data_IF_224876625624
#
_entry.id   IF_224876625624
#
_cell.length_a   1.000
_cell.length_b   1.000
_cell.length_c   1.000
_cell.angle_alpha   90.00
_cell.angle_beta   90.00
_cell.angle_gamma   90.00
#
_symmetry.space_group_name_H-M   'P 1'
#
loop_
_entity.id
_entity.type
_entity.pdbx_description
1 polymer ?
#
# COMPACT_ATOMS: atom_id res chain seq x y z
N UNK A 1 -10.97 18.59 -10.67
CA UNK A 1 -10.63 18.89 -9.23
C UNK A 1 -11.10 17.93 -8.35
N UNK A 2 -9.94 17.44 -7.28
CA UNK A 2 -10.15 16.71 -6.67
C UNK A 2 -11.03 17.16 -4.93
N UNK A 3 -12.38 16.61 -4.48
CA UNK A 3 -12.86 17.21 -3.60
C UNK A 3 -12.20 16.59 -2.33
N UNK A 4 -12.25 17.24 -1.29
CA UNK A 4 -11.53 17.63 -0.14
C UNK A 4 -12.37 17.54 1.16
N UNK A 5 -13.20 16.41 1.74
CA UNK A 5 -14.38 16.42 2.55
C UNK A 5 -13.66 15.89 4.20
N UNK A 6 -13.77 17.29 5.23
CA UNK A 6 -13.15 16.72 6.53
C UNK A 6 -14.53 15.79 7.81
N UNK A 7 -14.30 14.65 8.19
CA UNK A 7 -15.25 13.96 8.89
C UNK A 7 -14.17 13.77 10.03
N UNK A 8 -15.44 13.42 11.25
CA UNK A 8 -15.13 13.24 12.23
C UNK A 8 -15.17 11.32 12.72
N UNK A 9 -13.91 10.40 12.54
CA UNK A 9 -14.42 9.48 13.10
C UNK A 9 -14.88 8.82 14.19
N UNK A 10 -15.48 8.10 14.17
CA UNK A 10 -16.09 7.06 15.99
C UNK A 10 -14.43 6.47 16.09
N UNK A 11 -13.96 6.08 14.95
CA UNK A 11 -12.74 4.72 15.52
C UNK A 11 -11.76 4.90 14.39
N UNK A 12 -10.58 5.26 14.29
CA UNK A 12 -9.72 4.60 13.83
C UNK A 12 -8.99 3.14 13.67
N UNK A 13 -8.81 2.27 14.46
CA UNK A 13 -8.40 1.03 14.79
C UNK A 13 -9.91 -0.03 14.72
N UNK A 14 -9.28 -0.62 13.31
CA UNK A 14 -10.65 -1.56 13.11
C UNK A 14 -9.53 -2.64 13.34
N UNK A 15 -9.93 -4.13 14.08
CA UNK A 15 -9.97 -5.54 13.69
C UNK A 15 -9.63 -5.69 12.24
N UNK A 16 -8.24 -6.55 12.37
CA UNK A 16 -8.07 -7.23 11.16
C UNK A 16 -8.70 -7.99 10.56
N UNK A 17 -9.02 -8.66 9.73
CA UNK A 17 -9.78 -9.61 8.69
C UNK A 17 -9.68 -10.23 7.69
N UNK A 18 -10.35 -11.10 7.60
CA UNK A 18 -10.25 -11.66 6.33
C UNK A 18 -8.45 -11.60 5.71
N UNK A 19 -7.91 -11.10 4.41
CA UNK A 19 -6.73 -11.12 3.98
C UNK A 19 -5.38 -10.40 4.89
N UNK A 20 -6.10 -9.51 5.91
CA UNK A 20 -5.03 -9.03 6.95
C UNK A 20 -5.43 -9.63 8.74
N UNK A 21 -5.66 -11.01 8.71
CA UNK A 21 -6.35 -11.73 9.79
C UNK A 21 -4.84 -12.26 10.38
N UNK A 22 -3.69 -11.56 10.06
CA UNK A 22 -2.20 -11.91 10.87
C UNK A 22 -2.21 -10.33 11.60
N UNK A 23 -2.86 -9.61 11.31
CA UNK A 23 -2.68 -7.68 12.32
C UNK A 23 -4.11 -8.22 13.38
N UNK A 24 -3.95 -7.40 14.37
CA UNK A 24 -4.98 -7.06 15.27
C UNK A 24 -5.68 -6.03 14.67
N UNK A 25 -5.23 -5.36 13.78
CA UNK A 25 -5.62 -4.05 13.82
C UNK A 25 -5.57 -3.35 12.35
N UNK A 26 -6.03 -3.05 11.47
CA UNK A 26 -5.92 -2.14 10.32
C UNK A 26 -6.56 -0.72 10.83
N UNK A 27 -5.60 0.23 10.39
CA UNK A 27 -6.09 1.68 10.04
C UNK A 27 -5.66 2.66 9.22
N UNK A 28 -6.42 3.10 8.29
CA UNK A 28 -6.77 4.17 7.11
C UNK A 28 -6.61 5.27 7.97
N UNK A 29 -5.62 6.27 7.33
CA UNK A 29 -5.53 7.72 8.00
C UNK A 29 -7.02 8.72 7.30
N UNK A 30 -7.09 8.36 5.97
CA UNK A 30 -8.12 8.59 4.94
C UNK A 30 -9.30 7.62 4.93
N UNK A 31 -10.20 8.12 4.26
CA UNK A 31 -11.29 7.39 3.25
C UNK A 31 -11.27 8.04 2.11
N UNK A 32 -11.24 7.38 0.96
CA UNK A 32 -10.84 7.36 -0.26
C UNK A 32 -9.60 7.36 -0.54
N UNK A 33 -9.69 7.55 -1.69
CA UNK A 33 -7.88 7.79 -2.58
C UNK A 33 -7.69 7.97 -3.52
N UNK A 34 -7.02 9.70 -4.02
CA UNK A 34 -6.81 10.45 -4.93
C UNK A 34 -5.64 10.16 -6.24
N UNK A 35 -5.25 8.86 -6.00
CA UNK A 35 -4.47 8.20 -6.80
C UNK A 35 -5.15 7.50 -7.86
N UNK A 36 -6.60 7.35 -7.95
CA UNK A 36 -7.27 6.82 -8.46
C UNK A 36 -7.11 5.15 -8.94
N UNK A 37 -6.23 4.40 -8.86
CA UNK A 37 -6.04 3.05 -9.84
C UNK A 37 -6.71 2.42 -10.40
N UNK A 38 -6.58 2.52 -11.57
CA UNK A 38 -7.85 1.64 -12.43
C UNK A 38 -8.62 0.53 -11.72
N UNK A 39 -7.17 -0.74 -11.54
CA UNK A 39 -7.56 -1.64 -10.65
C UNK A 39 -7.82 -1.95 -9.12
N UNK A 40 -8.29 -0.36 -8.38
CA UNK A 40 -8.28 -0.62 -7.12
C UNK A 40 -9.46 -1.37 -6.72
N UNK A 41 -9.64 -2.73 -6.46
CA UNK A 41 -10.79 -3.46 -5.85
C UNK A 41 -11.50 -2.47 -4.91
N UNK A 42 -11.08 -1.08 -4.09
CA UNK A 42 -11.72 -0.60 -3.02
C UNK A 42 -12.77 -0.08 -3.71
N UNK A 43 -12.41 0.32 -5.41
CA UNK A 43 -13.84 0.81 -6.32
C UNK A 43 -15.48 -0.18 -5.97
N UNK A 44 -15.06 -1.51 -5.46
CA UNK A 44 -16.04 -2.39 -5.48
C UNK A 44 -16.80 -2.51 -4.06
N UNK A 45 -15.89 -1.90 -3.27
CA UNK A 45 -16.47 -1.78 -1.74
C UNK A 45 -17.47 -0.54 -1.44
N UNK A 46 -18.06 -0.54 -0.34
CA UNK A 46 -19.27 -0.06 0.44
C UNK A 46 -18.79 1.49 0.50
N UNK A 47 -17.72 1.64 0.77
CA UNK A 47 -17.42 3.01 0.74
C UNK A 47 -17.37 3.87 -0.36
N UNK A 48 -17.03 3.10 -1.26
CA UNK A 48 -17.16 3.84 -2.77
C UNK A 48 -18.52 3.61 -3.79
N UNK A 49 -19.01 2.17 -3.61
CA UNK A 49 -20.58 2.13 -3.87
C UNK A 49 -21.37 3.04 -3.76
N UNK A 50 -21.20 3.40 -2.71
CA UNK A 50 -22.22 4.19 -2.08
C UNK A 50 -22.56 5.63 -2.04
N UNK A 51 -21.10 6.14 -2.79
CA UNK A 51 -20.28 7.11 -2.59
C UNK A 51 -21.25 7.98 -4.28
N UNK A 52 -21.44 8.88 -4.66
CA UNK A 52 -21.82 9.31 -5.96
C UNK A 52 -20.52 9.96 -6.73
N UNK A 53 -19.95 9.87 -6.25
CA UNK A 53 -18.71 10.61 -6.59
C UNK A 53 -17.49 9.19 -7.18
N UNK A 54 -16.93 9.58 -8.26
CA UNK A 54 -15.87 8.57 -8.67
C UNK A 54 -15.32 8.39 -8.09
N UNK A 55 -14.74 6.96 -7.73
CA UNK A 55 -13.66 6.41 -6.84
C UNK A 55 -11.66 7.86 -8.06
N UNK A 56 -11.30 7.86 -6.64
CA UNK A 56 -10.43 9.01 -7.95
C UNK A 56 -10.22 9.96 -7.33
N UNK A 57 -11.75 10.59 -6.96
CA UNK A 57 -12.11 12.38 -7.23
C UNK A 57 -12.45 12.87 -6.30
N UNK A 58 -11.97 12.09 -4.91
CA UNK A 58 -12.34 12.55 -3.01
C UNK A 58 -11.23 12.05 -2.45
N UNK A 59 -11.66 12.63 -1.42
CA UNK A 59 -11.03 12.12 -0.24
C UNK A 59 -11.90 13.00 0.94
N UNK A 60 -11.75 11.75 1.92
CA UNK A 60 -12.10 11.97 3.36
C UNK A 60 -11.26 12.44 4.27
N UNK A 61 -11.11 13.64 5.34
CA UNK A 61 -9.99 13.45 6.41
C UNK A 61 -10.57 13.52 7.02
N UNK A 62 -9.90 12.97 8.36
CA UNK A 62 -10.26 12.32 9.33
C UNK A 62 -9.50 13.49 10.50
N UNK A 63 -10.64 14.55 11.14
CA UNK A 63 -10.34 15.17 12.16
C UNK A 63 -10.40 14.56 13.25
N UNK A 64 -9.17 15.32 13.96
CA UNK A 64 -8.94 14.66 15.47
C UNK A 64 -7.86 13.17 15.40
N UNK A 65 -7.49 12.88 14.32
CA UNK A 65 -7.52 11.56 14.24
C UNK A 65 -6.22 11.09 15.35
N UNK A 66 -5.42 11.85 15.45
CA UNK A 66 -3.97 11.66 16.80
C UNK A 66 -4.46 11.28 18.07
N UNK A 67 -5.86 12.17 18.39
CA UNK A 67 -6.52 12.30 19.70
C UNK A 67 -7.51 10.78 19.90
N UNK A 68 -8.32 10.70 19.01
CA UNK A 68 -8.68 9.42 19.18
C UNK A 68 -7.59 8.10 18.67
N UNK A 69 -6.79 7.72 18.11
CA UNK A 69 -6.25 6.84 18.06
C UNK A 69 -5.03 6.87 19.30
N UNK A 70 -4.37 8.08 20.00
CA UNK A 70 -4.02 7.71 21.42
C UNK A 70 -4.80 7.09 22.37
N UNK A 71 -5.95 7.60 22.92
CA UNK A 71 -7.38 6.53 23.23
C UNK A 71 -7.38 4.81 23.14
N UNK A 72 -7.20 4.78 21.76
CA UNK A 72 -7.89 3.27 21.17
C UNK A 72 -6.24 2.48 21.21
N UNK A 73 -5.46 3.01 20.94
CA UNK A 73 -3.55 2.63 20.68
C UNK A 73 -3.64 2.26 22.83
N UNK A 74 -3.87 2.65 23.65
CA UNK A 74 -3.45 2.96 25.03
C UNK A 74 -4.40 1.33 25.56
N UNK A 75 -6.29 1.57 25.06
CA UNK A 75 -6.92 0.30 25.51
C UNK A 75 -6.77 -0.95 24.57
N UNK A 76 -6.17 -0.93 22.90
CA UNK A 76 -5.41 -2.13 22.19
C UNK A 76 -4.63 -2.66 23.43
N UNK A 77 -3.63 -2.17 23.68
CA UNK A 77 -2.23 -2.57 24.69
C UNK A 77 -2.55 -3.10 25.69
N UNK A 78 -3.66 -2.57 26.93
CA UNK A 78 -4.27 -3.20 27.90
C UNK A 78 -4.90 -4.65 27.58
N UNK A 79 -5.67 -4.87 26.07
CA UNK A 79 -5.57 -6.40 26.07
C UNK A 79 -4.31 -6.85 25.11
N UNK A 80 -3.30 -6.80 25.17
CA UNK A 80 -2.49 -7.36 24.62
C UNK A 80 -2.00 -6.55 23.19
N UNK A 81 -0.90 -8.06 22.73
CA UNK A 81 -0.20 -7.20 21.22
C UNK A 81 -0.96 -6.77 20.36
N UNK A 82 -0.41 -5.21 20.01
CA UNK A 82 -0.61 -4.57 18.97
C UNK A 82 -0.13 -4.90 17.71
N UNK A 83 -0.94 -5.31 16.87
CA UNK A 83 -0.08 -5.24 14.90
C UNK A 83 -1.06 -4.58 14.10
N UNK A 84 -0.79 -3.60 14.07
CA UNK A 84 -1.25 -2.39 12.91
C UNK A 84 -0.84 -2.10 11.58
N UNK A 85 -1.90 -2.88 10.38
CA UNK A 85 -1.84 -2.31 9.12
C UNK A 85 -2.15 -1.30 8.46
N UNK A 86 -1.38 -0.23 8.44
CA UNK A 86 -1.62 1.05 7.83
C UNK A 86 -1.92 1.33 6.17
N UNK A 87 -3.21 1.23 6.20
CA UNK A 87 -3.36 1.63 4.53
C UNK A 87 -3.98 0.51 3.43
N UNK A 88 -5.05 -0.57 4.17
CA UNK A 88 -5.68 -1.38 3.70
C UNK A 88 -6.48 -1.06 2.13
N UNK A 89 -7.61 0.29 2.72
CA UNK A 89 -8.20 0.75 1.49
C UNK A 89 -8.22 2.28 0.86
N UNK A 90 -6.91 3.23 1.11
CA UNK A 90 -6.46 4.11 0.51
C UNK A 90 -5.24 3.96 1.01
N UNK A 91 -4.67 5.24 0.68
CA UNK A 91 -3.00 5.68 0.11
C UNK A 91 -2.78 6.34 1.90
N UNK A 92 -1.35 6.07 2.74
CA UNK A 92 -1.82 7.49 3.84
C UNK A 92 -0.67 8.34 3.53
N UNK A 93 -0.44 8.40 2.20
CA UNK A 93 0.26 9.34 1.75
C UNK A 93 -0.27 9.78 0.63
N UNK A 94 -1.26 9.71 0.04
CA UNK A 94 -1.86 10.50 -1.00
C UNK A 94 -1.59 11.86 -1.21
N UNK A 95 -1.98 12.36 -2.11
CA UNK A 95 -1.42 14.00 -1.98
C UNK A 95 -2.15 14.77 -1.05
N UNK A 96 -3.81 14.98 -0.76
CA UNK A 96 -4.34 15.77 0.46
C UNK A 96 -3.15 15.66 1.95
N UNK A 97 -1.60 14.31 2.00
CA UNK A 97 -1.27 14.57 3.05
C UNK A 97 -0.03 15.57 3.19
N UNK A 98 0.28 15.51 2.20
CA UNK A 98 1.29 17.04 2.14
C UNK A 98 0.53 18.14 3.00
N UNK A 99 -0.55 18.30 2.68
CA UNK A 99 -1.28 19.81 3.46
C UNK A 99 -1.78 19.41 4.62
N UNK A 100 -2.28 18.06 4.58
CA UNK A 100 -3.30 17.81 5.64
C UNK A 100 -2.60 16.79 7.51
N UNK A 101 -1.72 16.45 7.05
CA UNK A 101 -0.23 16.14 7.99
C UNK A 101 -1.08 15.23 8.63
N UNK A 102 -2.31 14.11 8.58
CA UNK A 102 -3.07 13.49 9.26
C UNK A 102 -2.08 12.21 9.52
N UNK A 103 -1.49 11.43 8.50
CA UNK A 103 -0.60 10.28 8.40
C UNK A 103 0.61 10.78 9.73
N UNK A 104 1.20 11.49 9.69
CA UNK A 104 2.06 11.95 10.40
C UNK A 104 2.03 12.34 12.16
N UNK A 105 0.85 12.78 11.87
CA UNK A 105 0.38 13.12 13.48
C UNK A 105 -0.33 11.92 14.04
N UNK A 106 -0.81 10.89 13.05
CA UNK A 106 -0.84 8.91 13.64
C UNK A 106 0.52 8.66 14.09
N UNK A 107 1.36 8.88 13.08
CA UNK A 107 2.78 8.41 13.43
C UNK A 107 3.24 9.43 14.73
N UNK A 108 3.38 10.28 15.33
CA UNK A 108 3.51 10.96 16.29
C UNK A 108 3.30 10.42 17.42
N UNK A 109 1.70 9.74 17.11
CA UNK A 109 1.49 9.11 18.66
C UNK A 109 1.78 7.61 18.65
N UNK A 110 2.32 7.01 17.65
CA UNK A 110 2.71 5.77 17.74
C UNK A 110 4.29 6.26 18.08
N UNK A 111 4.86 6.84 17.73
CA UNK A 111 6.45 7.00 18.44
C UNK A 111 6.17 7.57 19.97
N UNK A 112 5.23 8.07 20.34
CA UNK A 112 5.13 8.11 22.26
C UNK A 112 4.50 6.59 22.92
N UNK A 113 3.47 6.26 21.87
CA UNK A 113 3.39 4.82 22.11
C UNK A 113 3.38 3.81 21.53
N UNK A 114 4.31 3.37 21.24
CA UNK A 114 4.64 2.36 20.23
C UNK A 114 3.68 1.12 19.92
N UNK A 115 3.12 0.74 18.78
CA UNK A 115 2.68 -0.62 18.45
C UNK A 115 3.57 -1.76 18.48
N UNK A 116 3.55 -3.16 18.91
CA UNK A 116 3.88 -4.53 18.68
C UNK A 116 4.82 -3.91 17.40
N UNK A 117 4.06 -3.68 16.02
CA UNK A 117 4.41 -3.42 14.97
C UNK A 117 3.52 -2.97 14.10
N UNK A 118 3.90 -2.43 13.48
CA UNK A 118 3.76 -1.11 11.88
C UNK A 118 3.73 -1.68 10.54
N UNK A 119 2.89 -2.43 10.04
CA UNK A 119 3.23 -1.99 8.52
C UNK A 119 2.79 -1.10 7.41
N UNK A 120 3.48 -0.17 7.34
CA UNK A 120 3.01 1.18 6.13
C UNK A 120 3.01 1.19 4.90
N UNK A 121 1.48 0.71 4.13
CA UNK A 121 1.70 0.15 2.99
C UNK A 121 0.92 1.73 2.08
N UNK A 122 2.12 2.19 1.03
CA UNK A 122 1.76 3.01 -0.17
C UNK A 122 2.81 2.89 -1.19
N UNK A 123 2.38 3.76 -2.26
CA UNK A 123 3.18 4.18 -3.44
C UNK A 123 3.76 5.38 -3.57
N UNK A 124 3.34 6.47 -2.28
CA UNK A 124 3.71 7.98 -2.54
C UNK A 124 5.31 8.17 -2.20
N UNK A 125 5.75 9.09 -2.84
CA UNK A 125 7.08 9.58 -2.30
C UNK A 125 6.98 10.31 -1.15
N UNK A 126 6.04 10.67 -0.57
CA UNK A 126 6.25 11.49 0.43
C UNK A 126 6.27 10.86 1.73
N UNK A 127 6.10 9.43 1.67
CA UNK A 127 7.08 8.96 2.92
C UNK A 127 8.16 9.11 3.37
N UNK A 128 9.25 10.06 2.64
CA UNK A 128 9.80 10.47 2.86
C UNK A 128 10.10 11.19 3.91
N UNK A 129 9.30 12.46 4.14
CA UNK A 129 9.11 13.46 5.08
C UNK A 129 8.88 12.87 6.13
N UNK A 130 8.62 11.75 6.65
CA UNK A 130 8.27 10.88 8.06
C UNK A 130 9.48 9.86 8.53
N UNK A 131 10.92 10.12 7.82
CA UNK A 131 11.62 9.26 8.30
C UNK A 131 12.01 9.82 9.53
N UNK A 132 12.16 10.23 10.03
CA UNK A 132 12.29 11.06 11.35
C UNK A 132 11.68 10.07 12.21
N UNK A 133 10.28 10.49 12.28
CA UNK A 133 9.42 9.56 13.11
C UNK A 133 9.52 8.07 12.82
N UNK A 134 9.71 7.18 11.51
CA UNK A 134 9.78 6.03 11.19
C UNK A 134 11.24 5.34 11.73
N UNK A 135 12.24 5.93 11.52
CA UNK A 135 13.37 6.00 12.60
C UNK A 135 13.02 5.95 14.21
N UNK A 136 12.06 6.55 14.59
CA UNK A 136 11.97 6.17 16.23
C UNK A 136 11.30 4.96 16.70
N UNK A 137 10.43 4.25 15.33
CA UNK A 137 9.98 3.16 15.66
C UNK A 137 10.52 1.97 15.57
N UNK A 138 11.94 2.16 14.88
CA UNK A 138 13.11 1.16 14.75
C UNK A 138 12.43 0.05 14.13
N UNK A 139 12.42 -1.20 14.73
CA UNK A 139 12.50 -2.52 14.33
C UNK A 139 10.64 -2.90 14.30
N UNK A 140 10.11 -1.84 15.23
CA UNK A 140 8.64 -1.86 15.18
C UNK A 140 8.02 -1.53 13.87
N UNK A 141 8.68 -0.84 12.92
CA UNK A 141 8.26 -0.35 11.56
C UNK A 141 8.40 -0.90 10.29
N UNK A 142 8.09 -1.01 9.46
CA UNK A 142 8.21 -2.21 7.87
C UNK A 142 7.65 -0.92 7.03
N UNK A 143 8.25 -0.26 6.24
CA UNK A 143 7.82 0.66 5.42
C UNK A 143 7.56 -0.17 3.62
N UNK A 144 6.47 -0.40 3.60
CA UNK A 144 6.56 -1.11 2.42
C UNK A 144 5.97 0.00 0.83
N UNK A 145 6.67 0.15 0.05
CA UNK A 145 6.84 0.75 -1.39
C UNK A 145 6.06 0.07 -2.80
N UNK A 146 5.10 0.38 -3.01
CA UNK A 146 4.54 -0.24 -3.95
C UNK A 146 5.15 0.22 -5.49
N UNK A 147 5.80 -0.76 -6.16
CA UNK A 147 6.19 -0.69 -7.51
C UNK A 147 6.17 -1.49 -8.29
N UNK A 148 4.62 -1.62 -8.88
CA UNK A 148 3.91 -2.52 -9.58
C UNK A 148 4.60 -2.97 -10.80
N UNK A 149 5.03 -2.11 -11.43
CA UNK A 149 6.17 -2.44 -12.99
C UNK A 149 6.99 -1.61 -12.35
N UNK A 150 8.21 -1.39 -13.54
CA UNK A 150 9.06 -0.85 -13.83
C UNK A 150 9.44 0.18 -15.17
N UNK A 151 8.01 -0.01 -15.48
CA UNK A 151 8.00 0.88 -17.04
C UNK A 151 6.77 1.92 -16.88
N UNK A 152 7.15 2.77 -17.46
CA UNK A 152 6.72 4.33 -17.26
C UNK A 152 5.37 4.26 -18.14
N UNK A 153 5.31 3.75 -19.35
CA UNK A 153 4.02 3.43 -20.28
C UNK A 153 3.02 2.49 -19.62
N UNK A 154 3.54 1.62 -19.35
CA UNK A 154 2.43 0.88 -18.20
C UNK A 154 1.67 1.19 -17.03
N UNK A 155 2.46 2.25 -15.91
CA UNK A 155 2.20 2.97 -15.43
C UNK A 155 0.92 3.91 -15.98
N UNK A 156 1.33 4.78 -16.76
CA UNK A 156 0.70 5.85 -17.19
C UNK A 156 -0.98 5.35 -17.42
N UNK A 157 -1.33 4.01 -17.83
CA UNK A 157 -2.33 3.13 -17.96
C UNK A 157 -2.64 2.80 -17.18
N UNK A 158 -2.11 2.36 -16.13
CA UNK A 158 -2.97 1.51 -14.80
C UNK A 158 -2.76 2.44 -13.70
N UNK A 159 -2.10 3.88 -13.53
CA UNK A 159 -1.79 4.57 -12.66
C UNK A 159 -1.47 5.23 -12.88
N UNK A 160 -2.30 6.68 -13.34
CA UNK A 160 -1.99 7.78 -14.22
C UNK A 160 -1.36 8.62 -12.98
N UNK A 161 -2.21 9.13 -11.72
CA UNK A 161 -1.93 9.78 -10.73
C UNK A 161 -0.96 9.35 -10.02
N UNK A 162 -0.35 8.30 -9.88
CA UNK A 162 0.69 7.72 -8.93
C UNK A 162 2.13 7.80 -9.37
N UNK A 163 3.05 8.80 -8.30
CA UNK A 163 4.35 9.15 -8.84
C UNK A 163 4.95 8.09 -9.46
N UNK A 164 6.27 9.15 -10.18
CA UNK A 164 6.86 8.03 -11.11
C UNK A 164 7.37 7.02 -11.04
N UNK A 165 7.63 6.00 -11.37
CA UNK A 165 8.37 4.79 -10.92
C UNK A 165 9.88 5.30 -10.68
N UNK A 166 10.60 6.07 -11.04
CA UNK A 166 11.82 6.50 -10.79
C UNK A 166 11.69 7.33 -9.40
N UNK A 167 11.16 8.10 -9.14
CA UNK A 167 11.04 8.52 -7.89
C UNK A 167 10.90 7.79 -6.85
N UNK A 168 9.51 6.37 -6.84
CA UNK A 168 9.21 5.70 -5.96
C UNK A 168 10.87 5.20 -5.90
N UNK A 169 11.83 4.08 -6.85
CA UNK A 169 12.44 3.86 -6.76
C UNK A 169 13.79 4.34 -5.88
N UNK A 170 14.30 6.03 -6.23
CA UNK A 170 14.65 6.60 -5.12
C UNK A 170 14.27 7.13 -4.12
N UNK A 171 12.81 6.45 -3.86
CA UNK A 171 12.22 6.46 -2.21
C UNK A 171 12.55 5.69 -1.63
N UNK A 172 12.69 3.98 -2.38
CA UNK A 172 12.97 3.09 -1.93
C UNK A 172 14.58 3.08 -1.34
N UNK A 173 15.54 3.80 -2.10
CA UNK A 173 16.66 4.23 -1.94
C UNK A 173 17.21 4.78 -1.00
N UNK A 174 16.35 5.90 -0.88
CA UNK A 174 16.71 7.03 0.60
C UNK A 174 16.20 6.34 1.70
N UNK A 175 14.82 5.63 1.74
CA UNK A 175 14.65 4.65 3.04
C UNK A 175 15.54 3.62 3.51
N UNK A 176 16.38 2.95 2.65
CA UNK A 176 17.21 2.10 2.98
C UNK A 176 18.54 2.58 3.83
N UNK A 177 18.99 3.90 2.93
CA UNK A 177 19.61 4.75 3.17
C UNK A 177 19.94 5.32 4.70
N UNK A 178 18.61 5.57 5.08
CA UNK A 178 18.23 5.53 6.18
C UNK A 178 18.37 4.67 7.77
N UNK A 179 18.30 3.61 7.04
CA UNK A 179 18.19 2.50 8.04
C UNK A 179 16.61 2.28 8.23
N UNK A 180 15.62 2.79 7.73
CA UNK A 180 14.34 2.51 8.10
C UNK A 180 13.98 0.70 7.44
N UNK A 181 13.29 0.04 7.77
CA UNK A 181 13.08 -1.23 7.37
C UNK A 181 12.05 -1.20 6.48
N UNK A 182 12.59 -1.89 5.19
CA UNK A 182 11.44 -1.35 3.98
C UNK A 182 11.49 -2.60 3.54
N UNK A 183 9.69 -2.47 2.25
CA UNK A 183 9.80 -4.07 1.50
C UNK A 183 9.23 -2.92 -0.24
N UNK A 184 9.59 -3.63 -0.95
CA UNK A 184 9.21 -3.14 -1.86
C UNK A 184 7.89 -4.49 -2.60
N UNK A 185 6.60 -3.80 -2.82
CA UNK A 185 6.03 -4.41 -3.06
C UNK A 185 5.37 -4.39 -4.92
N UNK A 186 5.00 -5.91 -5.18
CA UNK A 186 4.79 -5.44 -6.74
C UNK A 186 3.56 -6.21 -6.40
N UNK A 187 2.38 -5.58 -6.60
CA UNK A 187 1.10 -5.67 -6.34
C UNK A 187 0.13 -4.59 -6.74
N UNK A 188 -1.10 -4.85 -8.00
CA UNK A 188 -0.85 -5.84 -8.40
C UNK A 188 0.47 -5.86 -9.15
N UNK A 189 0.83 -7.17 -9.83
CA UNK A 189 1.52 -7.29 -10.52
C UNK A 189 1.62 -6.53 -12.02
N UNK A 190 2.07 -5.51 -12.60
CA UNK A 190 1.51 -5.40 -13.70
C UNK A 190 2.85 -5.61 -14.98
N UNK A 191 2.98 -5.75 -16.15
CA UNK A 191 3.43 -5.94 -17.14
C UNK A 191 4.84 -5.12 -17.50
N UNK A 192 6.14 -5.91 -17.00
CA UNK A 192 7.79 -5.28 -16.79
C UNK A 192 8.64 -5.96 -17.56
N UNK A 193 9.58 -5.60 -17.41
CA UNK A 193 10.99 -5.98 -18.19
C UNK A 193 11.35 -6.64 -17.83
N UNK A 194 12.27 -7.41 -18.19
CA UNK A 194 12.93 -8.17 -17.98
C UNK A 194 13.71 -7.97 -16.81
N UNK A 195 14.66 -6.85 -16.67
CA UNK A 195 15.52 -6.15 -15.41
C UNK A 195 14.84 -5.42 -14.50
N UNK A 196 13.47 -5.94 -14.16
CA UNK A 196 13.16 -5.29 -13.12
C UNK A 196 13.95 -5.93 -11.95
N UNK A 197 13.75 -7.35 -11.78
CA UNK A 197 14.26 -7.44 -10.49
C UNK A 197 15.98 -7.00 -9.81
N UNK A 198 16.51 -6.68 -11.14
CA UNK A 198 17.97 -5.68 -11.14
C UNK A 198 17.85 -4.41 -10.58
N UNK A 199 16.93 -4.04 -10.94
CA UNK A 199 16.50 -2.37 -10.50
C UNK A 199 15.78 -1.88 -8.90
N UNK A 200 15.47 -3.39 -8.40
CA UNK A 200 14.99 -3.59 -6.85
C UNK A 200 16.33 -4.20 -5.57
N UNK A 201 16.97 -5.02 -6.19
CA UNK A 201 17.90 -6.14 -5.69
C UNK A 201 18.85 -5.25 -4.65
N UNK A 202 19.48 -3.68 -5.28
CA UNK A 202 20.11 -2.86 -4.35
C UNK A 202 19.74 -2.26 -3.38
N UNK A 203 18.31 -2.03 -3.72
CA UNK A 203 17.37 -0.75 -2.97
C UNK A 203 16.79 -1.67 -1.56
N UNK A 204 16.35 -2.97 -1.59
CA UNK A 204 15.85 -3.74 -0.75
C UNK A 204 16.01 -4.86 -0.49
N UNK A 205 15.82 -5.37 0.47
CA UNK A 205 16.11 -7.09 0.68
C UNK A 205 15.12 -8.14 1.00
N UNK A 206 13.87 -7.23 0.95
CA UNK A 206 12.35 -7.82 0.86
C UNK A 206 11.46 -7.31 -0.23
N UNK A 207 10.71 -8.51 -1.44
CA UNK A 207 10.00 -8.26 -2.07
C UNK A 207 8.64 -9.05 -1.87
N UNK A 208 7.09 -8.62 -2.28
CA UNK A 208 6.23 -9.20 -2.44
C UNK A 208 5.79 -9.06 -3.82
N UNK A 209 5.50 -10.17 -4.10
CA UNK A 209 4.45 -10.21 -5.30
C UNK A 209 3.14 -11.05 -5.28
N UNK A 210 2.50 -10.08 -5.70
CA UNK A 210 1.28 -10.24 -5.64
C UNK A 210 0.44 -9.71 -7.17
N UNK A 211 -0.73 -10.37 -7.05
CA UNK A 211 -1.57 -10.46 -8.58
C UNK A 211 -3.32 -9.98 -7.54
N UNK A 212 -4.45 -9.81 -8.97
CA UNK A 212 -5.46 -9.66 -8.90
C UNK A 212 -6.02 -10.13 -8.63
N UNK A 213 -5.77 -12.22 -8.31
CA UNK A 213 -6.30 -13.22 -8.20
C UNK A 213 -6.43 -13.69 -6.25
N UNK A 214 -5.09 -13.17 -6.11
CA UNK A 214 -4.44 -13.82 -4.67
C UNK A 214 -5.12 -12.17 -3.95
N UNK A 215 -4.69 -11.61 -4.42
CA UNK A 215 -4.35 -9.92 -3.20
C UNK A 215 -6.00 -9.04 -2.74
N UNK A 216 -6.90 -9.53 -3.77
CA UNK A 216 -7.90 -9.00 -3.62
C UNK A 216 -9.07 -9.22 -2.50
N UNK A 217 -8.76 -10.64 -2.15
CA UNK A 217 -8.91 -11.42 -1.08
C UNK A 217 -10.65 -11.99 -2.04
N UNK A 218 -11.19 -11.82 -3.65
CA UNK A 218 -12.04 -12.10 -4.11
C UNK A 218 -11.66 -13.46 -5.24
N UNK A 219 -10.65 -13.89 -5.69
CA UNK A 219 -10.40 -14.95 -6.55
C UNK A 219 -10.79 -13.72 -7.72
N UNK A 220 -10.01 -12.48 -7.83
CA UNK A 220 -9.85 -11.89 -9.16
C UNK A 220 -11.36 -11.31 -9.40
N UNK A 221 -12.44 -11.69 -9.04
CA UNK A 221 -13.90 -11.48 -9.28
C UNK A 221 -14.12 -9.54 -9.32
N UNK A 222 -13.17 -8.86 -8.40
CA UNK A 222 -13.52 -7.31 -8.23
C UNK A 222 -12.82 -6.50 -9.47
N UNK A 223 -11.59 -7.71 -9.64
CA UNK A 223 -10.92 -6.77 -10.91
C UNK A 223 -11.81 -7.06 -12.03
N UNK A 224 -11.94 -8.21 -12.52
CA UNK A 224 -13.00 -8.62 -13.23
C UNK A 224 -14.71 -7.59 -13.59
N UNK A 225 -14.96 -7.51 -12.57
CA UNK A 225 -16.11 -6.17 -12.56
C UNK A 225 -15.66 -5.21 -12.94
N UNK A 226 -14.66 -4.44 -12.61
CA UNK A 226 -13.51 -3.22 -13.13
C UNK A 226 -13.55 -2.81 -14.83
N UNK A 227 -13.52 -4.71 -15.40
CA UNK A 227 -13.09 -4.73 -16.96
C UNK A 227 -11.68 -4.41 -17.12
N UNK A 228 -10.98 -5.08 -15.99
CA UNK A 228 -9.00 -4.59 -16.27
C UNK A 228 -8.72 -5.28 -17.25
N UNK A 229 -9.34 -7.00 -17.40
CA UNK A 229 -9.03 -7.55 -18.76
C UNK A 229 -9.08 -6.53 -20.13
N UNK A 230 -9.93 -5.86 -20.18
CA UNK A 230 -9.99 -4.91 -21.91
C UNK A 230 -9.13 -4.09 -21.83
N UNK A 231 -8.44 -3.99 -20.48
CA UNK A 231 -7.08 -2.74 -20.75
C UNK A 231 -5.80 -3.26 -20.95
N UNK A 232 -5.94 -4.98 -20.57
CA UNK A 232 -4.85 -5.55 -20.84
C UNK A 232 -5.12 -6.07 -22.41
N UNK A 233 -6.10 -6.21 -22.78
CA UNK A 233 -6.61 -6.46 -24.28
C UNK A 233 -6.20 -5.15 -25.44
N UNK A 234 -6.31 -4.19 -24.71
CA UNK A 234 -6.29 -3.01 -25.72
C UNK A 234 -4.70 -2.18 -25.49
N UNK A 235 -3.96 -2.77 -25.50
CA UNK A 235 -2.70 -2.76 -24.58
C UNK A 235 -1.64 -3.99 -25.39
N UNK A 236 -2.39 -5.53 -25.61
CA UNK A 236 -1.58 -6.35 -26.92
C UNK A 236 -1.23 -7.28 -25.54
N UNK A 237 -1.43 -7.11 -24.54
CA UNK A 237 -0.78 -7.73 -22.79
C UNK A 237 -1.92 -8.67 -22.34
N UNK A 238 -2.54 -9.53 -23.20
CA UNK A 238 -3.23 -10.26 -22.54
C UNK A 238 -2.96 -11.19 -21.30
N UNK A 239 -1.98 -12.10 -22.05
CA UNK A 239 -0.88 -12.89 -21.28
C UNK A 239 -0.65 -12.55 -19.87
N UNK A 240 -0.33 -11.38 -19.13
CA UNK A 240 -0.22 -10.93 -17.78
C UNK A 240 -2.19 -11.08 -16.97
N UNK A 241 -2.55 -10.79 -17.89
CA UNK A 241 -4.11 -10.75 -16.94
C UNK A 241 -4.19 -12.02 -16.90
N UNK A 242 -3.47 -13.38 -16.34
CA UNK A 242 -3.87 -14.77 -15.81
C UNK A 242 -2.71 -15.10 -14.81
N UNK A 243 -4.20 -16.20 -13.58
CA UNK A 243 -3.95 -16.73 -12.60
C UNK A 243 -2.25 -17.08 -12.37
N UNK A 244 -1.78 -17.14 -13.05
CA UNK A 244 -0.18 -17.84 -13.53
C UNK A 244 1.02 -16.79 -13.98
N UNK A 245 0.33 -15.65 -14.43
CA UNK A 245 1.65 -14.91 -14.77
C UNK A 245 2.62 -14.82 -14.26
N UNK A 246 2.01 -14.73 -12.47
CA UNK A 246 2.97 -14.10 -11.57
C UNK A 246 4.17 -14.59 -11.60
N UNK A 247 3.93 -16.43 -11.82
CA UNK A 247 4.99 -17.40 -12.01
C UNK A 247 6.30 -17.03 -12.50
N UNK A 248 6.04 -16.47 -13.59
CA UNK A 248 7.30 -16.06 -14.60
C UNK A 248 7.58 -14.89 -14.05
N UNK A 249 7.37 -14.06 -13.81
CA UNK A 249 7.64 -13.10 -12.81
C UNK A 249 8.58 -12.76 -11.50
N UNK A 250 7.87 -13.84 -10.58
CA UNK A 250 8.90 -14.82 -9.45
C UNK A 250 10.11 -15.32 -9.89
N UNK A 251 9.67 -16.17 -10.80
CA UNK A 251 11.55 -16.91 -11.18
C UNK A 251 12.26 -16.09 -12.01
N UNK A 252 12.11 -14.90 -12.49
CA UNK A 252 12.86 -13.55 -12.96
C UNK A 252 13.62 -13.29 -11.86
N UNK A 253 12.68 -13.04 -10.63
CA UNK A 253 13.23 -12.65 -9.50
C UNK A 253 14.06 -13.35 -8.62
N UNK A 254 13.88 -14.65 -8.88
CA UNK A 254 14.78 -16.16 -7.79
C UNK A 254 16.07 -15.88 -8.84
N UNK A 255 16.39 -15.45 -9.99
CA UNK A 255 17.67 -15.23 -10.45
C UNK A 255 17.99 -14.12 -10.26
N UNK A 256 18.09 -13.61 -9.07
CA UNK A 256 18.42 -11.66 -8.70
C UNK A 256 18.61 -11.49 -7.14
N UNK A 257 17.45 -12.30 -6.50
CA UNK A 257 17.13 -12.24 -5.31
C UNK A 257 17.00 -14.07 -4.61
N UNK A 258 17.85 -13.76 -3.32
CA UNK A 258 17.76 -15.14 -2.71
C UNK A 258 16.34 -15.28 -2.26
N UNK A 259 15.89 -16.57 -2.04
CA UNK A 259 14.12 -16.69 -1.97
C UNK A 259 13.86 -16.38 -1.01
N UNK A 260 14.43 -16.69 0.51
CA UNK A 260 14.35 -16.03 1.63
C UNK A 260 13.88 -14.37 1.72
N UNK A 261 14.02 -13.80 0.65
CA UNK A 261 14.31 -12.34 0.22
C UNK A 261 12.60 -12.05 -0.18
N UNK A 262 12.00 -13.13 -1.16
CA UNK A 262 11.23 -12.90 -1.86
C UNK A 262 9.69 -13.75 -1.41
N UNK A 263 8.67 -12.98 -1.28
CA UNK A 263 7.51 -13.54 -0.67
C UNK A 263 6.45 -13.55 -1.92
N UNK A 264 5.20 -14.22 -1.99
CA UNK A 264 4.33 -13.96 -3.08
C UNK A 264 2.93 -14.18 -2.15
N UNK A 265 2.04 -12.96 -2.22
CA UNK A 265 0.70 -12.72 -1.60
C UNK A 265 0.94 -12.34 -0.03
N UNK A 266 0.15 -13.01 0.44
CA UNK A 266 -0.31 -12.85 2.05
C UNK A 266 1.13 -12.86 2.83
N UNK A 267 2.10 -14.12 2.59
CA UNK A 267 2.99 -14.29 3.07
C UNK A 267 3.64 -12.88 3.60
N UNK A 268 3.91 -11.92 2.06
CA UNK A 268 4.97 -11.06 2.64
C UNK A 268 4.47 -9.60 2.99
N UNK A 269 3.04 -9.61 3.33
CA UNK A 269 2.32 -8.95 4.50
C UNK A 269 1.87 -8.74 5.64
N UNK A 270 2.43 -10.15 6.23
CA UNK A 270 2.58 -10.59 7.45
C UNK A 270 3.19 -10.10 8.34
N UNK A 271 3.00 -9.71 9.96
CA UNK A 271 3.75 -8.69 10.58
C UNK A 271 5.21 -9.05 10.82
#
# INVERSE_FOLDING_TARGET
MKNEYYKSPKTLLNKGTGFLSGYTHSLNPYTGCTFGCSYCYVRQLPVSTFRKEAWGTWVDIKKEAADILRKELRRAKSKGKVTIFMSSSTDPYQPAEYKQEVTRSLLEVMVEDPPDFLFVQTRSTLVRRDIDLLLQLKERVRVNVTVETDREDIRKHFTPEAPPIQARLQTLQLLKEAGVPTQATIAPMLPSSEHFANKLVSLVNRVCIDDYFMGDGSGGRRTRSLNIGALYESLGLEEWYHPAAYKAVYERFLHVFPKEQLYVSKEGFEP
#
